data_IF_352075546884
#
_entry.id   IF_352075546884
#
_cell.length_a   1.000
_cell.length_b   1.000
_cell.length_c   1.000
_cell.angle_alpha   90.00
_cell.angle_beta   90.00
_cell.angle_gamma   90.00
#
_symmetry.space_group_name_H-M   'P 1'
#
loop_
_entity.id
_entity.type
_entity.pdbx_description
1 polymer ?
#
# COMPACT_ATOMS: atom_id res chain seq x y z
N UNK A 1 11.36 9.72 20.11
CA UNK A 1 10.28 8.81 19.64
C UNK A 1 9.74 7.18 20.29
N UNK A 2 8.37 7.00 20.65
CA UNK A 2 8.54 5.38 21.46
C UNK A 2 8.29 4.83 19.94
N UNK A 3 8.66 3.81 19.62
CA UNK A 3 8.38 3.07 18.37
C UNK A 3 6.57 2.44 18.57
N UNK A 4 5.71 2.65 17.40
CA UNK A 4 4.43 1.84 17.74
C UNK A 4 4.35 0.70 18.01
N UNK A 5 5.23 -0.06 17.12
CA UNK A 5 5.65 -1.61 17.65
C UNK A 5 5.47 -2.20 18.97
N UNK A 6 6.10 -1.09 19.85
CA UNK A 6 6.37 -1.53 21.11
C UNK A 6 5.40 -1.09 22.23
N UNK A 7 4.38 -0.36 21.92
CA UNK A 7 3.14 -0.20 22.56
C UNK A 7 1.78 -0.36 22.43
N UNK A 8 1.81 -1.00 20.57
CA UNK A 8 0.97 -1.51 20.07
C UNK A 8 0.32 -2.96 20.95
N UNK A 9 -0.88 -2.69 21.48
CA UNK A 9 -1.81 -4.06 22.02
C UNK A 9 -2.51 -4.43 21.32
N UNK A 10 -2.49 -6.09 21.32
CA UNK A 10 -3.23 -7.05 20.65
C UNK A 10 -4.92 -6.37 21.18
N UNK A 11 -5.44 -6.69 20.08
CA UNK A 11 -6.98 -5.84 20.27
C UNK A 11 -7.96 -7.49 20.40
N UNK A 12 -8.92 -6.79 21.14
CA UNK A 12 -10.25 -7.81 21.40
C UNK A 12 -11.76 -7.38 20.67
N UNK A 13 -12.33 -8.56 20.33
CA UNK A 13 -13.98 -8.13 19.92
C UNK A 13 -14.66 -7.56 20.73
N UNK A 14 -14.32 -7.00 22.38
CA UNK A 14 -15.14 -7.02 23.63
C UNK A 14 -15.79 -5.75 23.14
N UNK A 15 -14.90 -4.53 22.96
CA UNK A 15 -15.12 -3.22 22.74
C UNK A 15 -16.99 -2.72 21.81
N UNK A 16 -17.26 -2.25 22.71
CA UNK A 16 -18.28 -1.56 22.37
C UNK A 16 -19.03 -0.13 22.39
N UNK A 17 -18.82 0.64 21.34
CA UNK A 17 -19.36 2.25 21.98
C UNK A 17 -20.76 2.16 22.84
N UNK A 18 -20.19 3.19 23.54
CA UNK A 18 -21.28 3.62 24.45
C UNK A 18 -22.78 4.18 23.91
N UNK A 19 -22.17 4.84 22.84
CA UNK A 19 -23.15 5.99 22.05
C UNK A 19 -23.24 5.27 20.27
N UNK A 20 -24.08 5.17 20.23
CA UNK A 20 -24.30 4.95 18.81
C UNK A 20 -25.40 5.91 18.49
N UNK A 21 -25.08 6.69 17.47
CA UNK A 21 -26.15 7.66 16.99
C UNK A 21 -27.33 6.54 15.65
N UNK A 22 -26.13 5.92 15.26
CA UNK A 22 -26.94 5.33 13.86
C UNK A 22 -26.32 3.56 14.19
N UNK A 23 -27.92 2.92 13.65
CA UNK A 23 -27.49 1.45 13.61
C UNK A 23 -26.86 0.88 12.53
N UNK A 24 -26.00 0.24 12.37
CA UNK A 24 -25.11 -0.24 10.89
C UNK A 24 -25.58 -1.36 10.31
N UNK A 25 -26.09 -0.85 8.93
CA UNK A 25 -27.00 -1.98 8.44
C UNK A 25 -26.29 -2.96 8.29
N UNK A 26 -26.96 -4.27 8.01
CA UNK A 26 -26.26 -5.61 7.43
C UNK A 26 -26.28 -5.58 6.36
N UNK A 27 -25.71 -6.98 5.29
CA UNK A 27 -25.80 -7.14 4.22
C UNK A 27 -24.05 -6.96 3.56
N UNK A 28 -22.87 -6.58 4.36
CA UNK A 28 -21.21 -6.55 3.83
C UNK A 28 -20.67 -6.33 5.52
N UNK A 29 -19.54 -7.46 4.80
CA UNK A 29 -18.63 -7.99 6.19
C UNK A 29 -17.49 -6.60 5.36
N UNK A 30 -16.83 -5.81 6.14
CA UNK A 30 -16.07 -5.10 5.20
C UNK A 30 -14.76 -5.04 6.28
N UNK A 31 -14.61 -6.09 6.84
CA UNK A 31 -13.37 -6.68 6.77
C UNK A 31 -13.13 -8.19 6.00
N UNK A 32 -14.45 -8.54 5.39
CA UNK A 32 -13.82 -9.56 4.31
C UNK A 32 -14.00 -9.54 3.14
N UNK A 33 -12.12 -9.26 3.36
CA UNK A 33 -11.71 -8.90 1.78
C UNK A 33 -11.71 -10.04 0.40
N UNK A 34 -12.19 -10.94 0.77
CA UNK A 34 -12.84 -11.83 -0.14
C UNK A 34 -13.97 -12.02 -0.95
N UNK A 35 -15.01 -11.12 -0.19
CA UNK A 35 -15.95 -10.51 -0.22
C UNK A 35 -15.71 -9.24 -1.42
N UNK A 36 -14.62 -8.51 -1.30
CA UNK A 36 -14.73 -7.91 -2.55
C UNK A 36 -14.14 -8.01 -3.76
N UNK A 37 -13.29 -9.47 -3.84
CA UNK A 37 -12.63 -10.34 -5.21
C UNK A 37 -13.99 -10.89 -5.48
N UNK A 38 -14.99 -11.18 -4.48
CA UNK A 38 -16.39 -12.22 -5.19
C UNK A 38 -17.47 -11.59 -5.79
N UNK A 39 -17.23 -10.52 -5.04
CA UNK A 39 -18.28 -9.34 -5.39
C UNK A 39 -18.28 -8.26 -6.39
N UNK A 40 -16.96 -7.84 -6.07
CA UNK A 40 -17.08 -6.40 -6.35
C UNK A 40 -17.58 -4.94 -5.40
N UNK A 41 -16.98 -4.05 -5.79
CA UNK A 41 -17.03 -3.38 -4.87
C UNK A 41 -18.61 -3.24 -4.58
N UNK A 42 -19.20 -2.97 -3.24
CA UNK A 42 -20.18 -3.30 -2.68
C UNK A 42 -21.09 -1.69 -2.70
N UNK A 43 -21.08 -1.02 -4.17
CA UNK A 43 -21.99 -0.12 -3.75
C UNK A 43 -23.34 0.92 -3.60
N UNK A 44 -24.37 -0.45 -3.58
CA UNK A 44 -25.32 -0.33 -3.31
C UNK A 44 -25.69 -0.35 -1.34
N UNK A 45 -24.54 -1.09 -0.96
CA UNK A 45 -24.58 -0.69 0.29
C UNK A 45 -23.45 0.93 1.16
N UNK A 46 -22.49 0.98 0.26
CA UNK A 46 -22.15 2.42 0.72
C UNK A 46 -23.04 2.82 0.53
N UNK A 47 -23.91 3.25 -0.24
CA UNK A 47 -25.04 4.22 -0.31
C UNK A 47 -26.38 3.95 0.73
N UNK A 48 -26.02 2.56 0.98
CA UNK A 48 -27.04 2.95 2.64
C UNK A 48 -26.43 3.37 3.48
N UNK A 49 -25.07 2.84 3.58
CA UNK A 49 -24.64 3.58 5.02
C UNK A 49 -24.46 5.32 5.00
N UNK A 50 -23.93 5.93 3.50
CA UNK A 50 -24.24 7.25 3.41
C UNK A 50 -25.43 8.19 3.45
N UNK A 51 -26.74 7.31 3.41
CA UNK A 51 -27.96 7.93 3.93
C UNK A 51 -28.57 7.38 5.18
N UNK A 52 -28.55 6.26 5.82
CA UNK A 52 -29.15 5.61 7.12
C UNK A 52 -27.99 5.92 7.98
N UNK A 53 -26.35 5.15 8.07
CA UNK A 53 -25.53 5.57 8.63
C UNK A 53 -24.41 5.60 8.36
N UNK A 54 -24.30 7.06 8.44
CA UNK A 54 -23.12 7.74 7.77
C UNK A 54 -21.45 7.71 8.52
N UNK A 55 -22.40 7.47 9.76
CA UNK A 55 -21.10 7.14 10.65
C UNK A 55 -21.46 5.64 11.69
N UNK A 56 -20.50 4.67 11.48
CA UNK A 56 -21.27 3.58 11.56
C UNK A 56 -20.41 2.79 12.48
N UNK A 57 -20.36 2.64 13.67
CA UNK A 57 -19.50 1.46 14.16
C UNK A 57 -19.97 0.20 13.64
N UNK A 58 -18.80 -0.35 13.19
CA UNK A 58 -18.35 -1.79 12.25
C UNK A 58 -18.26 -2.87 13.56
N UNK A 59 -18.82 -4.24 13.32
CA UNK A 59 -18.24 -5.02 14.91
C UNK A 59 -17.97 -6.03 13.87
N UNK A 60 -16.85 -6.68 13.72
CA UNK A 60 -16.77 -7.81 13.34
C UNK A 60 -16.92 -9.22 14.03
N UNK A 61 -17.03 -10.48 13.04
CA UNK A 61 -17.85 -11.65 13.91
C UNK A 61 -17.25 -12.27 14.70
N UNK A 62 -17.69 -12.35 15.88
CA UNK A 62 -17.14 -12.91 17.64
C UNK A 62 -16.11 -14.02 17.76
N UNK A 63 -15.80 -14.46 16.76
CA UNK A 63 -14.59 -15.64 16.04
C UNK A 63 -13.38 -14.88 16.14
N UNK A 64 -13.57 -13.39 15.85
CA UNK A 64 -12.52 -12.71 15.71
C UNK A 64 -11.69 -12.16 16.63
N UNK A 65 -10.15 -11.72 16.85
CA UNK A 65 -9.54 -11.05 17.87
C UNK A 65 -9.06 -10.13 17.06
N UNK A 66 -10.20 -9.08 16.54
CA UNK A 66 -9.65 -7.91 16.29
C UNK A 66 -10.82 -6.68 16.56
N UNK A 67 -10.68 -5.71 17.13
CA UNK A 67 -11.50 -4.65 17.55
C UNK A 67 -12.23 -4.23 16.42
N UNK A 68 -14.01 -4.25 16.83
CA UNK A 68 -14.60 -3.26 15.64
C UNK A 68 -14.20 -1.83 15.62
N UNK A 69 -14.54 -0.66 14.10
CA UNK A 69 -14.21 0.26 14.11
C UNK A 69 -15.38 1.55 13.36
N UNK A 70 -15.11 2.54 13.74
CA UNK A 70 -15.96 3.04 13.68
C UNK A 70 -15.64 3.41 11.37
N UNK A 71 -16.81 3.26 10.87
CA UNK A 71 -16.87 3.89 9.39
C UNK A 71 -17.48 4.78 9.08
N UNK A 72 -16.69 5.94 8.37
CA UNK A 72 -16.93 7.14 7.82
C UNK A 72 -17.47 7.04 6.22
N UNK A 73 -18.50 7.24 5.70
CA UNK A 73 -19.15 6.46 4.37
C UNK A 73 -19.18 8.07 3.24
N UNK A 74 -20.01 9.35 3.64
CA UNK A 74 -19.50 10.15 3.70
C UNK A 74 -18.62 11.24 3.14
N UNK A 75 -18.02 12.09 1.97
CA UNK A 75 -17.12 12.28 1.40
C UNK A 75 -16.54 13.58 2.59
N UNK A 76 -17.37 14.14 3.02
CA UNK A 76 -17.53 15.85 4.03
C UNK A 76 -16.87 14.79 5.20
N UNK A 77 -17.48 13.87 5.17
CA UNK A 77 -16.81 13.02 7.12
C UNK A 77 -15.88 12.76 7.23
N UNK A 78 -15.30 12.21 5.80
CA UNK A 78 -13.63 11.82 5.78
C UNK A 78 -13.03 12.72 5.59
N UNK A 79 -13.67 13.89 4.61
CA UNK A 79 -12.74 14.93 4.66
C UNK A 79 -12.32 15.79 5.96
N UNK A 80 -13.38 15.85 6.72
CA UNK A 80 -12.92 16.18 7.72
C UNK A 80 -11.78 15.56 8.49
N UNK A 81 -12.43 14.49 8.64
CA UNK A 81 -11.31 13.72 9.87
C UNK A 81 -10.13 13.26 9.67
N UNK A 82 -9.70 13.32 7.52
CA UNK A 82 -8.42 13.49 7.13
C UNK A 82 -7.26 14.47 7.48
N UNK A 83 -8.16 15.61 7.49
CA UNK A 83 -8.11 17.10 7.65
C UNK A 83 -7.66 17.50 9.27
N UNK A 84 -8.26 16.87 9.82
CA UNK A 84 -7.82 17.03 11.36
C UNK A 84 -7.02 15.81 12.15
N UNK A 85 -5.74 15.83 11.66
CA UNK A 85 -4.55 14.98 12.35
C UNK A 85 -4.42 15.33 13.90
N UNK A 86 -4.98 16.04 14.68
CA UNK A 86 -5.16 16.34 16.09
C UNK A 86 -5.97 15.77 16.83
N UNK A 87 -7.30 15.60 16.05
CA UNK A 87 -7.84 14.99 16.53
C UNK A 87 -8.47 13.31 16.34
N UNK A 88 -7.70 12.88 14.96
CA UNK A 88 -7.70 11.81 14.23
C UNK A 88 -6.12 11.11 14.08
N UNK A 89 -5.59 11.20 15.06
CA UNK A 89 -4.41 10.35 15.12
C UNK A 89 -3.81 9.15 13.98
N UNK A 90 -2.88 9.13 13.75
CA UNK A 90 -2.55 8.28 12.73
C UNK A 90 -1.47 7.39 13.69
N UNK A 91 -0.94 8.08 14.37
CA UNK A 91 0.51 7.10 15.59
C UNK A 91 -0.13 6.46 16.61
N UNK A 92 -1.41 6.70 17.32
CA UNK A 92 -2.57 6.23 17.96
C UNK A 92 -3.22 5.07 17.70
N UNK A 93 -2.77 3.73 17.98
CA UNK A 93 -3.26 2.51 17.20
C UNK A 93 -2.88 2.38 15.97
N UNK A 94 -2.26 3.30 15.00
CA UNK A 94 -1.59 2.89 13.48
C UNK A 94 -2.66 2.88 12.60
N UNK A 95 -2.23 2.99 11.43
CA UNK A 95 -3.25 2.71 10.15
C UNK A 95 -3.64 1.37 9.55
N UNK A 96 -3.48 0.15 10.75
CA UNK A 96 -4.12 -1.54 10.34
C UNK A 96 -5.79 -1.19 10.65
N UNK A 97 -6.35 -2.03 10.06
CA UNK A 97 -7.87 -1.90 10.55
C UNK A 97 -8.47 -3.11 11.67
N UNK A 98 -6.84 -3.69 12.04
CA UNK A 98 -6.97 -4.14 13.71
C UNK A 98 -5.54 -5.01 13.71
N UNK A 99 -5.51 -5.50 15.04
CA UNK A 99 -3.97 -6.14 15.38
C UNK A 99 -4.59 -7.50 16.44
N UNK A 100 -4.26 -8.45 15.80
CA UNK A 100 -4.73 -9.74 15.96
C UNK A 100 -3.38 -10.03 17.19
N UNK A 101 -3.74 -10.77 17.91
CA UNK A 101 -2.61 -11.37 18.89
C UNK A 101 -2.09 -12.97 18.39
N UNK A 102 -3.14 -13.71 17.10
CA UNK A 102 -2.68 -14.50 16.06
C UNK A 102 -2.13 -14.21 15.10
N UNK A 103 -2.20 -13.16 14.62
CA UNK A 103 -0.94 -12.80 13.43
C UNK A 103 0.40 -12.35 13.66
N UNK A 104 1.39 -13.78 13.91
CA UNK A 104 2.56 -13.78 14.41
C UNK A 104 3.43 -14.13 12.82
N UNK A 105 3.54 -12.81 12.32
CA UNK A 105 4.46 -12.68 10.97
C UNK A 105 6.04 -12.60 11.27
N UNK A 106 7.46 -12.71 10.68
CA UNK A 106 8.68 -11.78 11.58
C UNK A 106 8.83 -11.05 12.05
N UNK A 107 8.86 -10.87 13.42
CA UNK A 107 9.46 -9.97 13.96
C UNK A 107 9.60 -8.57 13.37
N UNK A 108 10.91 -8.05 12.42
CA UNK A 108 10.94 -7.54 11.72
C UNK A 108 9.83 -6.83 10.82
N UNK A 109 9.06 -7.79 9.99
CA UNK A 109 8.52 -7.18 9.33
C UNK A 109 7.39 -6.54 10.18
N UNK A 110 6.89 -6.90 11.45
CA UNK A 110 5.87 -6.54 11.76
C UNK A 110 6.53 -5.01 12.55
N UNK A 111 7.28 -5.27 13.03
CA UNK A 111 8.25 -3.84 13.33
C UNK A 111 7.93 -2.86 12.23
N UNK A 112 8.75 -2.83 11.19
CA UNK A 112 8.86 -2.44 10.09
C UNK A 112 7.82 -2.15 9.73
N UNK A 113 6.46 -2.81 9.62
CA UNK A 113 4.55 -2.19 9.06
C UNK A 113 3.99 -0.97 10.08
N UNK A 114 4.74 -1.15 11.08
CA UNK A 114 4.36 -0.33 12.52
C UNK A 114 5.17 1.14 12.63
N UNK A 115 6.69 0.93 12.29
CA UNK A 115 7.34 1.63 12.62
C UNK A 115 7.96 3.08 11.37
N UNK A 116 7.16 3.26 10.72
CA UNK A 116 6.96 4.31 9.52
C UNK A 116 6.37 5.56 10.15
N UNK A 117 6.77 6.42 8.79
CA UNK A 117 5.94 7.68 8.81
C UNK A 117 4.63 7.75 8.70
N UNK A 118 3.49 6.80 8.25
CA UNK A 118 2.70 6.35 8.10
C UNK A 118 2.17 6.42 9.12
N UNK A 119 2.40 5.62 10.55
CA UNK A 119 2.03 5.55 11.65
C UNK A 119 2.15 7.13 12.72
N UNK A 120 2.74 8.13 12.06
CA UNK A 120 3.38 9.03 12.93
C UNK A 120 2.17 10.26 12.75
N UNK A 121 2.24 10.96 13.81
CA UNK A 121 1.85 12.14 14.01
C UNK A 121 2.80 13.16 14.32
N UNK A 122 2.35 14.64 14.29
CA UNK A 122 3.01 15.93 14.82
C UNK A 122 3.41 15.47 16.27
N UNK A 123 4.70 16.56 16.64
CA UNK A 123 5.17 17.35 15.45
C UNK A 123 6.67 16.26 14.79
N UNK A 124 6.98 14.73 14.46
CA UNK A 124 7.82 13.71 14.40
C UNK A 124 7.50 13.94 12.84
N UNK A 125 6.07 13.84 12.61
CA UNK A 125 6.18 13.45 10.84
C UNK A 125 6.41 14.31 10.13
N UNK A 126 5.76 15.67 9.87
CA UNK A 126 6.34 16.78 9.27
C UNK A 126 7.46 17.16 8.84
N UNK A 127 8.83 16.92 9.44
CA UNK A 127 9.88 17.14 9.40
C UNK A 127 10.41 15.92 8.56
N UNK A 128 10.11 14.82 8.80
CA UNK A 128 10.12 13.33 7.96
C UNK A 128 9.71 13.33 6.59
N UNK A 129 7.95 13.82 6.51
CA UNK A 129 7.65 14.10 5.27
C UNK A 129 8.30 15.30 4.15
N UNK A 130 8.68 16.60 4.65
CA UNK A 130 9.15 17.51 4.25
C UNK A 130 10.71 17.25 3.91
N UNK A 131 11.57 16.26 4.37
CA UNK A 131 13.01 15.74 3.77
C UNK A 131 12.58 15.06 2.83
N UNK A 132 11.03 14.56 2.42
CA UNK A 132 10.96 13.09 1.12
C UNK A 132 10.26 14.28 0.01
N UNK A 133 10.08 15.62 0.66
CA UNK A 133 9.37 16.38 -0.69
C UNK A 133 10.18 16.64 -1.92
N UNK A 134 11.15 17.00 -1.89
CA UNK A 134 12.03 17.01 -3.31
C UNK A 134 11.70 15.99 -4.26
N UNK A 135 11.69 14.58 -4.08
CA UNK A 135 11.14 13.38 -4.83
C UNK A 135 9.77 13.56 -5.56
N UNK A 136 9.07 14.49 -5.06
CA UNK A 136 7.32 14.64 -5.45
C UNK A 136 7.05 15.68 -6.18
N UNK A 137 7.95 16.35 -6.30
CA UNK A 137 8.13 18.27 -7.18
C UNK A 137 7.43 18.06 -8.62
N UNK A 138 6.42 18.73 -9.10
CA UNK A 138 6.62 18.89 -10.30
C UNK A 138 8.24 18.14 -11.50
N UNK A 139 9.19 19.67 -11.20
CA UNK A 139 10.40 18.89 -12.19
C UNK A 139 10.68 17.74 -11.70
N UNK A 140 11.20 17.46 -10.37
CA UNK A 140 11.43 15.54 -10.64
C UNK A 140 10.42 14.93 -11.03
N UNK A 141 9.14 14.98 -10.98
CA UNK A 141 8.29 13.76 -12.06
C UNK A 141 8.75 14.20 -13.00
N UNK A 142 8.73 15.51 -13.66
CA UNK A 142 9.09 15.40 -15.46
C UNK A 142 9.97 14.87 -15.83
N UNK A 143 11.20 14.60 -14.91
CA UNK A 143 12.79 14.16 -15.40
C UNK A 143 12.24 12.47 -15.50
N UNK A 144 11.74 12.26 -13.95
CA UNK A 144 11.14 10.45 -14.12
C UNK A 144 9.94 10.49 -15.15
N UNK A 145 9.51 11.08 -16.10
CA UNK A 145 8.13 11.03 -16.48
C UNK A 145 8.72 10.33 -17.76
N UNK A 146 10.02 10.69 -18.49
CA UNK A 146 10.56 10.46 -19.66
C UNK A 146 11.49 8.67 -19.42
N UNK A 147 11.71 8.90 -18.36
CA UNK A 147 12.22 7.20 -17.87
C UNK A 147 11.17 6.05 -18.20
N UNK A 148 10.01 6.65 -17.70
CA UNK A 148 8.75 5.94 -17.17
C UNK A 148 8.14 6.14 -18.75
N UNK A 149 8.00 7.13 -19.44
CA UNK A 149 7.69 6.52 -20.87
C UNK A 149 8.30 5.36 -21.97
N UNK A 150 9.70 5.60 -22.23
CA UNK A 150 10.94 4.47 -22.31
C UNK A 150 10.50 3.62 -21.63
N UNK A 151 9.65 2.93 -20.46
CA UNK A 151 9.31 1.60 -20.06
C UNK A 151 8.00 1.73 -20.35
N UNK A 152 7.07 2.44 -20.57
CA UNK A 152 5.54 2.12 -21.16
C UNK A 152 5.67 1.48 -22.10
N UNK A 153 6.66 2.10 -23.51
CA UNK A 153 6.78 1.74 -24.49
C UNK A 153 7.68 0.35 -24.85
N UNK A 154 8.35 0.07 -23.56
CA UNK A 154 9.06 -0.92 -24.02
C UNK A 154 7.91 -2.37 -23.08
N UNK A 155 7.58 -2.33 -22.63
CA UNK A 155 6.49 -2.98 -22.01
C UNK A 155 4.98 -3.09 -23.07
N UNK A 156 5.02 -2.07 -24.36
CA UNK A 156 3.62 -1.99 -24.60
C UNK A 156 3.87 -3.02 -26.21
N UNK A 157 5.43 -2.78 -26.22
CA UNK A 157 6.25 -3.35 -27.62
C UNK A 157 6.17 -5.10 -27.17
N UNK A 158 6.42 -5.08 -25.89
CA UNK A 158 6.43 -6.99 -25.46
C UNK A 158 4.23 -7.20 -25.33
N UNK A 159 3.69 -6.41 -25.52
CA UNK A 159 2.10 -6.74 -25.08
C UNK A 159 1.64 -6.76 -26.25
N UNK A 160 2.22 -5.97 -27.50
CA UNK A 160 2.29 -6.26 -28.95
C UNK A 160 2.39 -7.92 -29.68
N UNK A 161 4.18 -7.83 -28.78
CA UNK A 161 4.73 -9.40 -29.59
C UNK A 161 3.79 -10.41 -28.73
N UNK A 162 2.97 -10.58 -27.54
CA UNK A 162 2.47 -11.48 -26.95
C UNK A 162 1.05 -11.69 -27.75
N UNK A 163 0.42 -10.58 -28.16
CA UNK A 163 -1.02 -10.25 -28.51
C UNK A 163 -0.97 -11.45 -30.21
N UNK A 164 0.31 -11.05 -31.15
CA UNK A 164 0.44 -11.81 -32.07
C UNK A 164 0.77 -12.61 -32.11
N UNK A 165 1.06 -13.35 -30.91
CA UNK A 165 1.14 -15.00 -30.67
C UNK A 165 -0.31 -15.80 -29.92
N UNK A 166 -1.19 -14.97 -29.69
CA UNK A 166 -2.37 -15.49 -28.45
C UNK A 166 -3.42 -14.76 -29.25
N UNK A 167 -3.71 -14.51 -30.35
CA UNK A 167 -5.28 -13.77 -30.67
C UNK A 167 -5.59 -12.97 -30.72
N UNK A 168 -4.38 -11.91 -30.05
CA UNK A 168 -4.47 -10.22 -29.67
C UNK A 168 -5.01 -10.67 -28.37
N UNK A 169 -4.85 -11.70 -27.62
CA UNK A 169 -5.45 -11.69 -26.26
C UNK A 169 -3.84 -11.22 -25.09
N UNK A 170 -3.95 -10.66 -24.29
CA UNK A 170 -3.04 -10.27 -23.32
C UNK A 170 -3.54 -10.15 -22.01
N UNK A 171 -2.93 -10.83 -21.05
CA UNK A 171 -2.79 -10.16 -19.47
C UNK A 171 -2.39 -9.16 -19.56
N UNK A 172 -2.85 -7.87 -19.18
CA UNK A 172 -2.54 -6.64 -19.01
C UNK A 172 -1.68 -6.71 -17.44
N UNK A 173 -2.36 -7.54 -16.33
CA UNK A 173 -1.36 -7.23 -15.03
C UNK A 173 -0.27 -8.39 -15.23
N UNK A 174 -0.11 -9.28 -15.62
CA UNK A 174 0.85 -9.98 -15.57
C UNK A 174 2.32 -9.54 -16.77
N UNK A 175 1.81 -8.81 -17.30
CA UNK A 175 2.49 -8.12 -18.90
C UNK A 175 2.63 -7.04 -18.64
N UNK A 176 2.21 -5.81 -17.52
CA UNK A 176 2.31 -4.64 -17.91
C UNK A 176 2.17 -4.06 -16.48
N UNK A 177 1.07 -3.70 -15.68
CA UNK A 177 0.45 -3.31 -14.69
C UNK A 177 1.84 -3.53 -13.11
N UNK A 178 1.63 -4.93 -12.95
CA UNK A 178 2.88 -5.57 -12.10
C UNK A 178 4.65 -5.18 -12.67
N UNK A 179 4.71 -4.46 -13.67
CA UNK A 179 6.27 -4.12 -13.86
C UNK A 179 5.97 -2.77 -13.82
N UNK A 180 5.48 -2.02 -14.33
CA UNK A 180 5.32 -0.72 -14.14
C UNK A 180 5.49 0.65 -13.32
N UNK A 181 4.75 0.14 -12.11
CA UNK A 181 5.44 1.03 -10.36
C UNK A 181 6.55 0.30 -10.17
N UNK A 182 6.77 -1.06 -10.52
CA UNK A 182 8.14 -1.58 -9.93
C UNK A 182 9.41 -1.05 -10.33
N UNK A 183 9.34 -0.51 -11.65
CA UNK A 183 10.02 0.49 -12.43
C UNK A 183 10.39 1.54 -11.78
N UNK A 184 8.81 2.33 -12.02
CA UNK A 184 8.96 4.06 -11.38
C UNK A 184 9.64 4.23 -10.26
N UNK A 185 8.87 3.16 -9.29
CA UNK A 185 9.66 2.72 -7.55
C UNK A 185 11.20 3.21 -7.58
N UNK A 186 11.41 1.86 -8.37
CA UNK A 186 13.08 1.33 -8.23
C UNK A 186 14.16 2.63 -8.98
N UNK A 187 13.30 3.34 -10.05
CA UNK A 187 13.92 4.48 -10.24
C UNK A 187 14.26 5.41 -9.45
N UNK A 188 12.73 5.90 -8.77
CA UNK A 188 12.78 7.24 -7.71
C UNK A 188 13.55 6.65 -6.20
N UNK A 189 13.85 5.22 -6.09
CA UNK A 189 14.55 4.84 -5.02
C UNK A 189 16.21 4.81 -5.56
N UNK A 190 16.58 4.76 -6.65
CA UNK A 190 17.77 4.56 -7.36
C UNK A 190 18.20 3.29 -7.00
N UNK A 191 17.65 2.23 -7.18
CA UNK A 191 17.99 1.14 -7.02
C UNK A 191 18.47 0.48 -7.92
N UNK A 192 19.75 0.13 -7.99
CA UNK A 192 20.80 -0.31 -9.20
C UNK A 192 19.98 -1.50 -9.99
N UNK A 193 19.74 -1.26 -11.38
CA UNK A 193 18.86 -2.21 -12.08
C UNK A 193 19.18 -4.07 -12.14
N UNK A 194 20.06 -4.17 -11.84
CA UNK A 194 20.57 -5.76 -11.70
C UNK A 194 20.04 -6.14 -9.98
N UNK A 195 19.82 -5.52 -9.13
CA UNK A 195 18.52 -5.83 -8.11
C UNK A 195 17.13 -5.68 -8.32
N UNK A 196 16.65 -4.86 -8.96
CA UNK A 196 15.29 -4.98 -9.82
C UNK A 196 14.44 -5.96 -9.20
N UNK A 197 14.94 -6.84 -10.08
CA UNK A 197 14.30 -8.27 -9.99
C UNK A 197 13.63 -8.91 -8.54
N UNK A 198 14.55 -8.83 -7.85
CA UNK A 198 14.61 -9.09 -6.18
C UNK A 198 13.84 -8.34 -5.96
N UNK A 199 13.39 -7.08 -6.23
CA UNK A 199 12.21 -6.31 -5.60
C UNK A 199 11.07 -7.05 -6.04
N UNK A 200 10.53 -7.23 -7.12
CA UNK A 200 9.74 -7.99 -7.42
C UNK A 200 9.57 -9.14 -7.21
N UNK A 201 10.42 -9.66 -7.02
CA UNK A 201 9.90 -11.23 -6.40
C UNK A 201 9.76 -11.10 -4.55
N UNK A 202 10.16 -10.09 -3.86
CA UNK A 202 9.55 -9.67 -2.63
C UNK A 202 8.81 -9.66 -2.57
N UNK A 203 7.94 -8.30 -3.28
CA UNK A 203 6.75 -7.94 -3.50
C UNK A 203 5.96 -8.94 -3.41
N UNK A 204 5.75 -10.02 -4.55
CA UNK A 204 5.28 -11.24 -4.93
C UNK A 204 5.07 -11.90 -3.71
N UNK A 205 6.29 -11.88 -2.91
CA UNK A 205 5.56 -13.08 -1.37
C UNK A 205 4.71 -11.91 -0.47
N UNK A 206 5.07 -10.65 -0.28
CA UNK A 206 4.13 -10.03 0.61
C UNK A 206 2.84 -10.07 -0.16
N UNK A 207 2.58 -9.90 -1.05
CA UNK A 207 0.99 -9.87 -1.96
C UNK A 207 0.37 -11.00 -1.83
N UNK A 208 0.98 -12.09 -2.22
CA UNK A 208 0.35 -13.62 -1.69
C UNK A 208 0.38 -13.92 -0.37
N UNK A 209 1.09 -13.79 0.65
CA UNK A 209 1.24 -13.97 1.97
C UNK A 209 -0.27 -13.04 2.85
N UNK A 210 -0.44 -11.74 2.24
CA UNK A 210 -1.56 -10.95 2.50
C UNK A 210 -3.10 -11.97 2.18
N UNK A 211 -2.42 -12.15 0.35
CA UNK A 211 -3.99 -13.24 0.23
C UNK A 211 -4.63 -14.09 0.57
N UNK A 212 -3.25 -15.02 1.32
CA UNK A 212 -3.25 -16.43 1.40
C UNK A 212 -3.74 -15.94 3.08
N UNK A 213 -3.38 -15.03 3.87
CA UNK A 213 -4.21 -14.46 5.85
C UNK A 213 -5.37 -13.94 5.31
N UNK A 214 -5.47 -13.57 4.39
CA UNK A 214 -7.42 -13.09 4.09
C UNK A 214 -7.95 -13.80 3.20
N UNK A 215 -7.89 -15.22 3.10
CA UNK A 215 -8.35 -16.18 2.48
C UNK A 215 -8.69 -17.45 3.50
N UNK A 216 -9.60 -17.32 4.23
CA UNK A 216 -9.73 -18.56 5.00
C UNK A 216 -9.95 -20.42 4.75
N UNK A 217 -9.77 -20.21 3.22
CA UNK A 217 -9.78 -21.41 2.94
C UNK A 217 -8.48 -21.79 2.30
N UNK A 218 -7.97 -20.91 2.79
CA UNK A 218 -6.17 -20.93 1.99
C UNK A 218 -5.33 -22.42 2.61
N UNK A 219 -5.38 -23.36 1.91
CA UNK A 219 -3.94 -24.32 1.84
C UNK A 219 -2.67 -23.84 2.03
N UNK A 220 -2.00 -23.47 3.12
CA UNK A 220 -0.31 -22.67 3.13
C UNK A 220 0.38 -24.28 3.27
N UNK A 221 1.20 -23.96 2.10
CA UNK A 221 2.45 -25.21 1.81
C UNK A 221 3.17 -24.54 2.85
N UNK A 222 4.17 -25.92 3.95
CA UNK A 222 5.39 -25.58 3.86
C UNK A 222 6.06 -24.59 3.37
N UNK A 223 6.85 -25.20 1.91
CA UNK A 223 7.44 -24.96 1.19
C UNK A 223 7.38 -23.10 0.88
N UNK A 224 6.28 -23.14 0.73
CA UNK A 224 5.64 -21.66 0.83
C UNK A 224 6.12 -20.45 1.80
N UNK A 225 5.71 -21.24 2.95
CA UNK A 225 6.30 -20.67 4.37
C UNK A 225 7.90 -20.33 4.23
N UNK A 226 8.60 -21.62 4.46
CA UNK A 226 9.77 -21.27 4.30
C UNK A 226 10.61 -20.45 2.94
N UNK A 227 9.88 -20.28 2.15
CA UNK A 227 10.59 -19.67 0.87
C UNK A 227 9.93 -17.94 1.30
N UNK A 228 8.83 -17.20 2.10
CA UNK A 228 8.11 -16.22 2.46
C UNK A 228 9.31 -16.01 3.51
N UNK A 229 9.39 -16.52 4.43
CA UNK A 229 10.49 -16.31 5.52
C UNK A 229 12.00 -16.32 5.40
N UNK A 230 12.38 -16.81 4.14
CA UNK A 230 13.63 -16.55 3.23
C UNK A 230 13.54 -15.14 2.77
N UNK A 231 12.55 -15.51 2.09
CA UNK A 231 12.43 -13.78 0.96
C UNK A 231 12.32 -12.32 2.02
N UNK A 232 11.84 -12.40 2.95
CA UNK A 232 11.75 -11.67 3.95
C UNK A 232 12.87 -10.95 4.75
N UNK A 233 13.98 -11.88 5.07
CA UNK A 233 14.84 -12.02 5.92
C UNK A 233 15.82 -11.05 4.44
N UNK A 234 15.53 -11.49 2.81
CA UNK A 234 16.66 -11.09 1.79
C UNK A 234 16.25 -9.41 1.58
N UNK A 235 15.26 -9.44 1.90
CA UNK A 235 15.13 -8.07 1.92
C UNK A 235 14.94 -6.93 2.30
N UNK A 236 14.94 -7.20 3.86
CA UNK A 236 15.07 -6.51 4.65
C UNK A 236 16.86 -6.54 5.27
N UNK A 237 17.75 -7.30 4.57
CA UNK A 237 19.58 -7.48 4.66
C UNK A 237 19.56 -6.74 3.58
N UNK A 238 19.29 -6.46 2.07
CA UNK A 238 19.28 -5.93 1.17
C UNK A 238 18.94 -4.00 1.73
N UNK A 239 17.84 -4.23 2.09
CA UNK A 239 16.95 -2.48 2.62
C UNK A 239 18.09 -1.75 3.26
N UNK A 240 18.82 -3.29 4.31
CA UNK A 240 19.73 -2.20 5.48
C UNK A 240 20.92 -2.46 4.76
N UNK A 241 21.89 -2.86 3.96
CA UNK A 241 22.60 -2.59 3.47
C UNK A 241 22.61 -1.52 2.41
N UNK A 242 21.58 -1.42 1.40
CA UNK A 242 21.55 -0.47 0.81
C UNK A 242 21.48 0.92 2.10
N UNK A 243 20.51 1.19 2.40
CA UNK A 243 20.95 2.00 3.47
C UNK A 243 22.15 2.98 4.49
N UNK A 244 22.65 1.95 4.51
CA UNK A 244 24.19 1.60 5.42
C UNK A 244 25.30 2.70 4.31
N UNK A 245 24.81 1.81 2.41
CA UNK A 245 25.71 2.02 1.67
C UNK A 245 25.54 3.98 1.60
N UNK A 246 24.22 4.10 1.67
CA UNK A 246 23.94 5.54 1.08
C UNK A 246 24.29 7.02 2.56
N UNK A 247 24.23 6.01 3.73
CA UNK A 247 24.85 7.16 5.06
C UNK A 247 26.31 7.00 4.42
N UNK A 248 27.07 6.22 3.87
CA UNK A 248 28.41 6.22 3.94
C UNK A 248 28.86 7.32 2.58
N UNK A 249 28.31 6.39 1.25
CA UNK A 249 28.01 7.01 -0.26
C UNK A 249 26.78 8.10 -0.23
N UNK A 250 26.54 9.04 -0.18
CA UNK A 250 24.97 9.58 -0.01
C UNK A 250 25.21 9.75 -1.97
N UNK A 251 23.91 9.61 -2.57
CA UNK A 251 23.44 10.12 -3.64
C UNK A 251 22.40 10.68 -4.00
N UNK A 252 22.30 11.11 -5.23
CA UNK A 252 20.80 12.02 -5.70
C UNK A 252 19.44 10.84 -5.93
N UNK A 253 19.37 9.92 -4.39
CA UNK A 253 18.47 9.10 -4.58
C UNK A 253 17.40 9.51 -3.13
N UNK A 254 15.99 8.86 -3.00
CA UNK A 254 15.37 9.31 -2.09
C UNK A 254 16.04 8.21 -0.99
N UNK A 255 16.19 7.27 -1.29
CA UNK A 255 17.36 5.90 -0.36
C UNK A 255 17.99 7.00 0.40
N UNK A 256 18.94 7.62 -0.25
CA UNK A 256 19.70 8.57 0.54
C UNK A 256 19.01 9.70 1.83
N UNK A 257 18.17 10.34 1.16
CA UNK A 257 17.54 10.93 2.22
C UNK A 257 16.98 9.79 3.26
N UNK A 258 16.24 8.81 3.26
CA UNK A 258 15.89 8.25 4.40
C UNK A 258 16.76 8.02 5.69
N UNK A 259 18.13 7.46 4.66
CA UNK A 259 19.35 7.25 5.74
C UNK A 259 19.92 7.88 6.35
N UNK A 260 20.41 9.37 5.35
CA UNK A 260 20.74 10.26 6.53
C UNK A 260 19.23 11.51 6.98
N UNK A 261 18.29 10.87 7.32
CA UNK A 261 17.42 11.66 7.84
C UNK A 261 18.22 11.88 9.52
N UNK A 262 18.04 12.93 10.23
CA UNK A 262 17.72 13.17 11.65
C UNK A 262 16.83 13.46 12.33
N UNK A 263 16.64 13.35 14.01
CA UNK A 263 15.54 14.09 14.17
C UNK A 263 16.21 14.34 15.92
N UNK A 264 15.98 15.57 16.19
CA UNK A 264 16.98 16.16 17.36
C UNK A 264 18.62 16.07 17.37
N UNK A 265 18.83 16.25 16.06
CA UNK A 265 20.37 16.24 15.30
C UNK A 265 21.11 14.92 15.51
N UNK A 266 19.68 13.30 16.38
CA UNK A 266 20.41 12.34 15.99
C UNK A 266 20.05 11.21 15.01
N UNK A 267 20.88 10.57 14.06
CA UNK A 267 20.33 9.45 13.02
C UNK A 267 19.44 8.86 13.89
N UNK A 268 18.26 8.65 12.43
CA UNK A 268 17.13 7.34 12.90
C UNK A 268 17.53 6.11 12.94
N UNK A 269 16.92 5.36 13.82
CA UNK A 269 17.18 3.77 14.33
C UNK A 269 17.35 2.66 13.03
N UNK A 270 17.74 1.94 13.09
CA UNK A 270 17.23 1.04 12.26
C UNK A 270 15.73 0.54 12.04
N UNK A 271 14.83 0.50 13.05
CA UNK A 271 13.73 0.23 13.09
C UNK A 271 13.25 1.00 11.97
N UNK A 272 13.13 2.35 12.35
CA UNK A 272 12.46 3.62 11.31
C UNK A 272 12.80 3.10 9.98
N UNK A 273 14.13 3.04 9.48
CA UNK A 273 15.26 2.75 8.37
C UNK A 273 14.30 1.63 7.68
N UNK A 274 13.65 0.37 8.38
CA UNK A 274 13.28 -0.64 8.12
C UNK A 274 11.81 -0.31 7.76
N UNK A 275 11.60 0.16 8.43
CA UNK A 275 9.75 0.78 8.34
C UNK A 275 9.88 1.55 6.67
N UNK A 276 10.76 2.72 6.65
CA UNK A 276 10.45 3.44 5.78
C UNK A 276 10.96 2.83 4.50
N UNK A 277 11.86 2.17 4.39
CA UNK A 277 12.28 0.54 3.10
C UNK A 277 10.77 -0.02 3.18
N UNK A 278 10.30 -0.79 3.86
CA UNK A 278 8.65 -1.20 3.89
C UNK A 278 7.53 -0.80 3.51
N UNK A 279 7.52 0.83 3.56
CA UNK A 279 6.53 1.39 3.09
C UNK A 279 7.29 2.24 1.75
N UNK A 280 8.11 2.33 1.44
CA UNK A 280 7.90 2.46 -0.15
C UNK A 280 7.75 1.94 -1.11
N UNK A 281 8.47 0.51 -0.98
CA UNK A 281 8.97 -0.39 -1.87
C UNK A 281 6.96 -0.99 -1.99
N UNK A 282 6.37 -0.97 -0.88
CA UNK A 282 5.26 -1.27 -0.91
C UNK A 282 4.04 -0.46 -1.31
N UNK A 283 3.92 1.30 -0.84
CA UNK A 283 3.00 2.10 -0.75
C UNK A 283 2.75 2.40 -2.64
N UNK A 284 3.92 2.40 -3.34
CA UNK A 284 3.36 2.31 -4.94
C UNK A 284 2.99 1.49 -5.75
N UNK A 285 3.63 0.44 -5.33
CA UNK A 285 3.16 -0.89 -6.30
C UNK A 285 1.82 -0.74 -6.39
N UNK A 286 1.18 -1.67 -5.48
CA UNK A 286 -0.31 -2.31 -5.33
C UNK A 286 -1.23 -1.12 -5.73
N UNK A 287 -1.34 -0.27 -5.17
CA UNK A 287 -2.01 1.30 -5.32
C UNK A 287 -1.91 1.41 -7.22
N UNK A 288 -1.26 1.73 -7.72
CA UNK A 288 -0.97 1.99 -8.82
C UNK A 288 -1.50 0.77 -9.74
N UNK A 289 -0.79 -0.42 -9.61
CA UNK A 289 -0.91 -1.60 -10.42
C UNK A 289 -2.41 -1.75 -10.23
N UNK A 290 -3.33 -2.06 -9.50
CA UNK A 290 -4.77 -1.76 -9.30
C UNK A 290 -5.60 -0.57 -10.24
N UNK A 291 -5.07 0.66 -10.28
CA UNK A 291 -5.48 2.09 -10.72
C UNK A 291 -5.08 1.53 -12.13
N UNK A 292 -3.99 1.35 -12.69
CA UNK A 292 -3.85 0.83 -14.26
C UNK A 292 -4.63 -0.35 -14.66
N UNK A 293 -4.79 -1.61 -13.83
CA UNK A 293 -5.36 -2.61 -14.42
C UNK A 293 -7.29 -2.27 -14.22
N UNK A 294 -7.37 -1.78 -13.41
CA UNK A 294 -8.73 -1.13 -13.26
C UNK A 294 -9.30 -0.18 -14.22
N UNK A 295 -8.57 0.82 -14.64
CA UNK A 295 -8.77 2.07 -15.68
C UNK A 295 -8.97 1.21 -17.10
N UNK A 296 -8.13 -0.05 -17.37
CA UNK A 296 -8.27 -0.80 -18.88
C UNK A 296 -9.31 -1.92 -18.35
N UNK A 297 -9.67 -1.94 -17.50
CA UNK A 297 -10.67 -2.69 -17.53
C UNK A 297 -11.98 -2.22 -17.32
N UNK A 298 -12.41 -1.25 -16.89
CA UNK A 298 -13.31 -0.25 -17.21
C UNK A 298 -13.26 0.93 -18.74
N UNK A 299 -12.27 0.90 -19.56
CA UNK A 299 -12.14 1.16 -21.20
C UNK A 299 -12.73 0.45 -21.31
N UNK A 300 -12.33 -1.39 -21.18
CA UNK A 300 -13.35 -2.27 -21.95
C UNK A 300 -14.39 -2.80 -21.82
N UNK A 301 -14.90 -2.03 -20.88
CA UNK A 301 -17.04 -1.86 -20.50
C UNK A 301 -17.22 -0.63 -21.05
N UNK A 302 -17.04 0.69 -21.16
CA UNK A 302 -17.28 1.73 -21.56
C UNK A 302 -16.71 1.98 -22.78
N UNK A 303 -17.02 1.45 -23.69
CA UNK A 303 -16.53 1.67 -25.21
C UNK A 303 -16.61 3.18 -25.71
N UNK A 304 -17.59 3.51 -25.46
CA UNK A 304 -17.85 5.03 -25.65
C UNK A 304 -17.05 5.80 -25.35
N UNK A 305 -16.73 5.75 -23.31
CA UNK A 305 -15.51 6.82 -22.88
C UNK A 305 -13.86 6.26 -23.47
N UNK A 306 -13.86 4.87 -23.77
CA UNK A 306 -12.77 4.68 -24.31
C UNK A 306 -12.29 5.31 -25.91
N UNK A 307 -13.50 5.63 -26.33
CA UNK A 307 -13.85 6.09 -27.75
C UNK A 307 -13.46 7.70 -27.80
N UNK A 308 -13.82 8.56 -26.95
CA UNK A 308 -13.68 9.77 -26.79
C UNK A 308 -12.18 10.23 -26.45
N UNK A 309 -11.78 9.40 -25.53
CA UNK A 309 -10.25 9.52 -24.99
C UNK A 309 -9.40 9.32 -26.55
N UNK A 310 -9.65 8.14 -27.30
CA UNK A 310 -8.80 7.92 -28.61
C UNK A 310 -9.34 9.26 -29.52
N UNK A 311 -10.40 10.01 -29.62
CA UNK A 311 -10.57 10.69 -30.37
C UNK A 311 -10.24 12.27 -29.79
N UNK A 312 -10.15 11.71 -28.64
CA UNK A 312 -9.01 13.43 -27.99
C UNK A 312 -8.48 13.29 -26.81
N UNK A 313 -7.13 12.84 -26.52
CA UNK A 313 -6.71 12.67 -25.74
C UNK A 313 -6.59 13.82 -24.44
N UNK A 314 -7.47 14.77 -24.79
CA UNK A 314 -6.84 15.82 -23.76
C UNK A 314 -7.86 16.00 -22.70
N UNK A 315 -9.33 14.62 -22.72
CA UNK A 315 -10.07 14.28 -21.85
C UNK A 315 -9.38 13.75 -20.27
N UNK A 316 -8.24 13.25 -20.95
CA UNK A 316 -7.32 13.01 -19.57
C UNK A 316 -6.63 14.60 -18.82
N UNK A 317 -7.10 14.30 -17.14
CA UNK A 317 -7.09 15.40 -16.63
C UNK A 317 -5.69 15.75 -16.22
#
# INVERSE_FOLDING_TARGET
MESLSETIQPEDNSYRPPHMKYETPAGFDLMDIMAFAAHGQPYEYFHTLREKAPVAWWQPPADTDIAGFWSLSRYEDVKKCDLDAKTFSSGTGGILMGYSARQQGPKRLGGAALNSMINMDQPFHIPLRMAHRPFFTPDYIAHLQARVEGEVDRLLDNLEAIAKKNDGKVDMVTNFSEWLPMYTLCEMLGIDEKARHKIVRWMHYLENAQYIISNPNAKISPIFIMKFLWNIRQMFNYGQKVLQDRRKNPRDDLLTVIATTEVDGEPMDQSYLDGSWLLIIFAGNDTTRNSLSGTMRLMTQFKDQKQMLLDDPNLVP
#
